data_IF_002819229955
#
_entry.id   IF_002819229955
#
_cell.length_a   1.000
_cell.length_b   1.000
_cell.length_c   1.000
_cell.angle_alpha   90.00
_cell.angle_beta   90.00
_cell.angle_gamma   90.00
#
_symmetry.space_group_name_H-M   'P 1'
#
loop_
_entity.id
_entity.type
_entity.pdbx_description
1 polymer ?
#
# COMPACT_ATOMS: atom_id res chain seq x y z
N UNK A 1 10.96 9.21 28.61
CA UNK A 1 10.50 10.33 27.03
C UNK A 1 10.25 9.22 26.52
N UNK A 2 9.31 7.99 26.29
CA UNK A 2 9.21 7.30 25.71
C UNK A 2 8.75 7.60 23.91
N UNK A 3 9.80 7.81 23.26
CA UNK A 3 9.32 8.40 22.03
C UNK A 3 8.81 7.33 21.13
N UNK A 4 7.40 7.63 21.15
CA UNK A 4 6.51 6.30 20.16
C UNK A 4 7.27 6.57 18.86
N UNK A 5 8.01 6.38 18.34
CA UNK A 5 8.42 6.15 17.36
C UNK A 5 7.33 4.85 16.65
N UNK A 6 5.96 5.91 16.52
CA UNK A 6 4.96 5.40 15.37
C UNK A 6 5.65 4.62 14.05
N UNK A 7 5.60 3.03 13.42
CA UNK A 7 6.60 2.90 12.57
C UNK A 7 5.80 3.83 11.20
N UNK A 8 6.61 4.33 10.46
CA UNK A 8 5.98 5.06 9.24
C UNK A 8 5.14 3.53 8.28
N UNK A 9 4.06 4.24 8.50
CA UNK A 9 2.90 3.35 7.70
C UNK A 9 3.74 3.21 6.23
N UNK A 10 4.08 1.25 6.05
CA UNK A 10 4.60 0.90 5.15
C UNK A 10 3.54 -0.19 4.23
N UNK A 11 3.85 -0.19 3.22
CA UNK A 11 2.99 -1.42 2.24
C UNK A 11 4.14 -2.29 1.54
N UNK A 12 3.55 -3.51 1.58
CA UNK A 12 3.95 -4.66 0.61
C UNK A 12 3.33 -4.57 -0.19
N UNK A 13 4.51 -4.64 -1.85
CA UNK A 13 3.43 -4.80 -2.63
C UNK A 13 3.60 -6.72 -3.20
N UNK A 14 2.76 -7.21 -3.53
CA UNK A 14 3.29 -8.71 -4.41
C UNK A 14 4.57 -8.55 -5.46
N UNK A 15 5.73 -8.76 -5.67
CA UNK A 15 6.24 -8.50 -6.82
C UNK A 15 6.02 -9.42 -8.24
N UNK A 16 5.20 -10.42 -7.50
CA UNK A 16 4.49 -11.65 -8.92
C UNK A 16 3.71 -11.43 -9.06
N UNK A 17 2.42 -10.28 -8.90
CA UNK A 17 1.12 -10.08 -9.27
C UNK A 17 1.68 -8.92 -10.43
N UNK A 18 3.13 -7.79 -9.91
CA UNK A 18 3.68 -6.94 -10.66
C UNK A 18 4.07 -7.26 -11.80
N UNK A 19 4.71 -8.46 -12.08
CA UNK A 19 5.12 -9.04 -13.44
C UNK A 19 4.22 -9.70 -14.07
N UNK A 20 3.23 -9.74 -13.58
CA UNK A 20 2.13 -10.84 -14.45
C UNK A 20 1.15 -9.10 -15.04
N UNK A 21 1.18 -8.25 -14.43
CA UNK A 21 0.75 -6.69 -15.00
C UNK A 21 1.12 -7.25 -16.30
N UNK A 22 -0.23 -6.17 -17.12
CA UNK A 22 0.12 -5.65 -18.62
C UNK A 22 0.79 -4.67 -18.57
N UNK A 23 1.54 -4.71 -19.73
CA UNK A 23 2.42 -3.12 -19.75
C UNK A 23 1.71 -1.88 -19.33
N UNK A 24 0.59 -1.69 -19.69
CA UNK A 24 0.12 -0.43 -19.59
C UNK A 24 -0.47 -0.23 -18.40
N UNK A 25 -0.42 -1.25 -17.38
CA UNK A 25 -1.11 -0.99 -16.05
C UNK A 25 0.15 -0.30 -15.29
N UNK A 26 1.57 -0.38 -16.28
CA UNK A 26 2.47 0.28 -15.13
C UNK A 26 3.46 -0.52 -14.27
N UNK A 27 3.76 -1.48 -14.93
CA UNK A 27 4.53 -2.76 -14.01
C UNK A 27 5.52 -2.08 -13.07
N UNK A 28 6.75 -2.27 -12.72
CA UNK A 28 7.94 -1.22 -11.80
C UNK A 28 7.71 -0.06 -11.97
N UNK A 29 7.14 1.15 -12.19
CA UNK A 29 6.65 2.83 -11.92
C UNK A 29 5.59 2.20 -11.00
N UNK A 30 4.34 0.99 -11.00
CA UNK A 30 3.60 0.94 -9.98
C UNK A 30 3.63 1.41 -8.05
N UNK A 31 4.56 0.69 -7.83
CA UNK A 31 4.75 1.25 -6.43
C UNK A 31 5.58 2.90 -6.20
N UNK A 32 6.04 3.25 -7.37
CA UNK A 32 6.38 4.82 -7.36
C UNK A 32 4.93 5.91 -7.17
N UNK A 33 4.04 5.26 -8.08
CA UNK A 33 2.88 5.90 -8.34
C UNK A 33 1.66 5.72 -7.20
N UNK A 34 1.82 4.60 -6.51
CA UNK A 34 1.18 4.34 -5.14
C UNK A 34 1.86 5.24 -4.30
N UNK A 35 3.08 5.18 -3.74
CA UNK A 35 3.88 6.03 -2.92
C UNK A 35 3.12 7.59 -3.15
N UNK A 36 2.94 8.20 -4.41
CA UNK A 36 2.82 9.44 -5.23
C UNK A 36 1.48 9.41 -4.69
N UNK A 37 0.64 9.12 -4.99
CA UNK A 37 -0.80 8.87 -4.63
C UNK A 37 -1.43 9.15 -3.29
N UNK A 38 -0.34 8.00 -2.66
CA UNK A 38 -0.47 7.94 -0.50
C UNK A 38 0.23 8.92 -0.16
N UNK A 39 1.32 9.78 -0.40
CA UNK A 39 1.90 10.91 -0.12
C UNK A 39 1.14 11.63 0.75
N UNK A 40 -0.10 12.62 0.15
CA UNK A 40 -0.25 13.69 0.56
C UNK A 40 -1.27 13.48 1.59
N UNK A 41 -1.87 11.94 1.69
CA UNK A 41 -3.17 11.24 2.77
C UNK A 41 -2.66 10.49 4.07
N UNK A 42 -1.16 10.47 4.24
CA UNK A 42 0.05 10.21 5.23
C UNK A 42 -0.27 11.21 5.94
N UNK A 43 -0.34 11.32 7.31
CA UNK A 43 0.04 12.35 8.29
C UNK A 43 1.19 12.54 8.74
N UNK A 44 2.46 11.87 7.59
CA UNK A 44 3.96 12.00 8.06
C UNK A 44 4.38 12.90 6.19
N UNK A 45 3.27 12.46 5.55
CA UNK A 45 3.87 12.82 4.17
C UNK A 45 4.61 12.05 3.49
N UNK A 46 4.88 10.86 3.92
CA UNK A 46 5.11 10.05 3.09
C UNK A 46 4.84 8.17 3.55
N UNK A 47 4.74 7.50 2.40
CA UNK A 47 4.38 6.06 3.08
C UNK A 47 5.43 5.38 2.38
N UNK A 48 6.33 4.67 2.74
CA UNK A 48 7.34 3.45 2.20
C UNK A 48 6.32 2.39 1.47
N UNK A 49 7.04 2.12 0.25
CA UNK A 49 6.31 1.28 0.02
C UNK A 49 7.52 0.43 -0.88
N UNK A 50 7.55 -1.24 -0.50
CA UNK A 50 8.60 -1.92 -0.67
C UNK A 50 7.82 -3.08 -1.56
N UNK A 51 8.47 -3.93 -1.95
CA UNK A 51 8.28 -5.39 -2.81
C UNK A 51 8.50 -6.56 -2.01
N UNK A 52 7.27 -7.40 -1.89
CA UNK A 52 7.69 -8.50 -1.20
C UNK A 52 7.34 -9.53 -2.34
N UNK A 53 7.57 -11.23 -1.77
CA UNK A 53 7.14 -12.03 -2.41
C UNK A 53 5.65 -12.60 -2.64
N UNK A 54 5.48 -13.87 -3.03
CA UNK A 54 3.49 -14.21 -3.28
C UNK A 54 3.48 -13.58 -2.06
N UNK A 55 2.03 -13.16 -1.79
CA UNK A 55 0.99 -13.08 -0.63
C UNK A 55 -0.15 -14.33 -0.55
N UNK A 56 0.48 -15.36 -1.57
CA UNK A 56 -0.80 -16.09 -1.73
C UNK A 56 -1.90 -16.12 -2.10
N UNK A 57 -2.17 -15.13 -2.99
CA UNK A 57 -3.28 -14.80 -3.95
C UNK A 57 -2.48 -14.02 -4.88
N UNK A 58 -3.10 -14.02 -6.45
CA UNK A 58 -2.70 -12.97 -7.59
C UNK A 58 -4.18 -13.33 -8.15
N UNK A 59 -5.08 -12.02 -7.94
CA UNK A 59 -5.84 -11.77 -8.85
C UNK A 59 -6.02 -11.40 -10.34
N UNK A 60 -6.67 -11.53 -11.59
CA UNK A 60 -6.61 -11.10 -12.35
C UNK A 60 -6.88 -9.33 -12.67
N UNK A 61 -5.70 -9.09 -13.32
CA UNK A 61 -5.86 -7.44 -13.54
C UNK A 61 -5.63 -6.91 -12.07
N UNK A 62 -4.92 -7.73 -11.08
CA UNK A 62 -5.25 -6.60 -9.91
C UNK A 62 -3.55 -6.70 -9.23
N UNK A 63 -3.44 -6.11 -8.02
CA UNK A 63 -1.72 -6.49 -7.22
C UNK A 63 -2.37 -6.66 -6.11
N UNK A 64 -2.07 -8.06 -5.41
CA UNK A 64 -2.16 -8.23 -4.01
C UNK A 64 -1.10 -7.35 -3.03
N UNK A 65 -1.60 -6.41 -2.49
CA UNK A 65 -0.64 -5.59 -1.93
C UNK A 65 -1.00 -5.46 -0.07
N UNK A 66 -0.34 -5.67 0.97
CA UNK A 66 -0.27 -5.97 2.10
C UNK A 66 0.09 -4.49 2.98
N UNK A 67 -1.20 -3.93 3.46
CA UNK A 67 -0.69 -3.00 4.41
C UNK A 67 -0.18 -3.55 5.94
N UNK A 68 0.81 -2.64 6.87
CA UNK A 68 1.64 -2.90 7.74
C UNK A 68 1.26 -1.41 8.44
N UNK A 69 0.74 -0.63 8.61
CA UNK A 69 0.19 0.24 9.27
C UNK A 69 -0.89 0.31 10.56
N UNK A 70 -0.26 0.35 11.66
CA UNK A 70 -1.52 0.29 13.12
C UNK A 70 -2.63 1.70 12.75
N UNK A 71 -3.38 1.01 13.61
CA UNK A 71 -3.66 -0.08 14.38
C UNK A 71 -4.53 -1.54 13.85
N UNK A 72 -4.83 -1.43 12.57
CA UNK A 72 -5.17 -2.92 12.19
C UNK A 72 -4.30 -4.18 11.72
N UNK A 73 -4.86 -4.90 11.96
CA UNK A 73 -4.26 -6.24 11.58
C UNK A 73 -3.76 -6.28 10.29
N UNK A 74 -2.42 -6.69 10.02
CA UNK A 74 -1.85 -6.99 8.50
C UNK A 74 -3.06 -7.45 7.43
N UNK A 75 -3.70 -6.98 6.76
CA UNK A 75 -4.82 -7.51 5.61
C UNK A 75 -4.11 -7.03 4.11
N UNK A 76 -4.51 -8.07 3.46
CA UNK A 76 -4.13 -8.48 2.16
C UNK A 76 -5.37 -7.62 1.15
N UNK A 77 -5.14 -6.42 0.43
CA UNK A 77 -6.19 -5.81 -0.20
C UNK A 77 -5.23 -6.31 -2.00
N UNK A 78 -6.53 -6.24 -2.58
CA UNK A 78 -6.26 -6.33 -4.00
C UNK A 78 -6.76 -4.86 -4.56
N UNK A 79 -5.49 -4.53 -5.33
CA UNK A 79 -5.77 -3.07 -6.11
C UNK A 79 -5.17 -3.16 -7.35
N UNK A 80 -6.25 -1.72 -8.34
CA UNK A 80 -6.73 -1.60 -9.12
C UNK A 80 -5.42 -0.85 -9.93
N UNK A 81 -4.10 -1.35 -10.90
CA UNK A 81 -3.04 -0.75 -11.15
C UNK A 81 -3.33 0.65 -11.65
N UNK A 82 -4.54 0.65 -12.82
CA UNK A 82 -4.57 1.92 -13.18
C UNK A 82 -4.75 2.69 -12.16
N UNK A 83 -5.40 2.55 -11.72
CA UNK A 83 -5.89 4.04 -9.99
C UNK A 83 -4.85 4.27 -9.46
N UNK A 84 -3.79 3.47 -9.47
CA UNK A 84 -2.48 4.02 -8.53
C UNK A 84 -2.81 3.80 -6.67
N UNK A 85 -3.00 2.83 -6.61
CA UNK A 85 -3.60 2.82 -5.19
C UNK A 85 -4.35 3.37 -4.71
N UNK A 86 -5.65 4.40 -5.43
CA UNK A 86 -6.63 4.86 -4.87
C UNK A 86 -7.62 4.39 -3.88
N UNK A 87 -7.36 3.22 -3.90
CA UNK A 87 -8.25 2.30 -2.98
C UNK A 87 -7.96 2.68 -1.22
N UNK A 88 -6.65 2.42 -1.59
CA UNK A 88 -5.07 2.53 -0.45
C UNK A 88 -5.31 3.87 0.65
N UNK A 89 -5.96 4.96 0.27
CA UNK A 89 -6.04 6.02 1.17
C UNK A 89 -7.18 5.59 1.83
N UNK A 90 -8.10 5.09 1.64
CA UNK A 90 -9.45 4.76 3.08
C UNK A 90 -8.46 4.18 4.31
N UNK A 91 -7.80 3.05 4.24
CA UNK A 91 -6.91 2.62 4.54
C UNK A 91 -5.98 3.83 5.57
N UNK A 92 -5.78 4.42 5.11
CA UNK A 92 -4.80 5.76 5.27
C UNK A 92 -5.93 6.53 5.95
N UNK A 93 -6.92 7.00 6.37
CA UNK A 93 -7.95 7.60 7.33
C UNK A 93 -8.41 6.95 8.27
N UNK A 94 -8.77 5.76 8.15
CA UNK A 94 -8.80 4.96 8.65
C UNK A 94 -8.36 4.81 10.16
N UNK A 95 -7.03 5.59 10.91
CA UNK A 95 -6.38 5.53 11.30
C UNK A 95 -6.07 7.13 12.32
N UNK A 96 -7.32 7.92 11.86
CA UNK A 96 -7.39 8.74 12.68
C UNK A 96 -8.33 8.90 13.83
N UNK A 97 -9.26 8.00 13.80
CA UNK A 97 -10.76 8.16 14.48
C UNK A 97 -10.24 7.46 15.94
N UNK A 98 -9.04 7.06 16.56
CA UNK A 98 -8.75 6.21 17.43
C UNK A 98 -7.87 7.00 18.41
N UNK A 99 -8.32 8.23 18.97
CA UNK A 99 -8.21 9.00 20.29
C UNK A 99 -8.79 10.17 20.14
N UNK A 100 -10.23 9.75 21.17
CA UNK A 100 -11.00 10.55 22.16
C UNK A 100 -11.61 9.58 23.28
#
# INVERSE_FOLDING_TARGET
MSQGRGREPWLQMCHRCLMRLEPKAGGVDLPRRVRATLAPHSPRGSVAVSLTGCLGYCPEGRVSVRWLGEPTAPEVVGIDPMKDGVELVAHLRGSETEER
#
